data_IF_623043704935
#
_entry.id   IF_623043704935
#
_cell.length_a   1.000
_cell.length_b   1.000
_cell.length_c   1.000
_cell.angle_alpha   90.00
_cell.angle_beta   90.00
_cell.angle_gamma   90.00
#
_symmetry.space_group_name_H-M   'P 1'
#
loop_
_entity.id
_entity.type
_entity.pdbx_description
1 polymer ?
#
# COMPACT_ATOMS: atom_id res chain seq x y z
N UNK A 1 54.25 -19.20 -21.33
CA UNK A 1 53.93 -18.75 -19.88
C UNK A 1 53.50 -17.41 -19.71
N UNK A 2 52.94 -16.83 -21.06
CA UNK A 2 52.22 -15.51 -21.41
C UNK A 2 50.87 -16.07 -21.29
N UNK A 3 50.04 -17.01 -21.47
CA UNK A 3 48.92 -17.31 -22.27
C UNK A 3 48.16 -17.72 -20.46
N UNK A 4 48.75 -18.67 -19.80
CA UNK A 4 48.46 -18.76 -18.40
C UNK A 4 48.06 -17.73 -17.42
N UNK A 5 49.33 -16.42 -17.62
CA UNK A 5 49.12 -15.53 -16.70
C UNK A 5 47.67 -14.58 -17.06
N UNK A 6 47.23 -14.69 -18.30
CA UNK A 6 45.85 -14.04 -19.18
C UNK A 6 45.38 -14.91 -18.26
N UNK A 7 44.43 -16.02 -18.79
CA UNK A 7 44.02 -16.61 -18.09
C UNK A 7 43.29 -16.55 -16.31
N UNK A 8 44.48 -16.82 -15.79
CA UNK A 8 44.67 -16.59 -14.17
C UNK A 8 43.81 -14.88 -13.89
N UNK A 9 44.04 -13.84 -14.60
CA UNK A 9 44.19 -12.74 -14.58
C UNK A 9 42.88 -12.33 -15.10
N UNK A 10 41.95 -12.34 -15.78
CA UNK A 10 40.98 -12.95 -16.56
C UNK A 10 39.85 -13.67 -15.02
N UNK A 11 40.19 -14.40 -14.81
CA UNK A 11 39.68 -15.45 -13.33
C UNK A 11 39.53 -14.39 -12.05
N UNK A 12 40.58 -13.92 -11.99
CA UNK A 12 40.70 -13.31 -10.02
C UNK A 12 39.87 -11.91 -10.91
N UNK A 13 39.49 -11.42 -12.55
CA UNK A 13 38.84 -9.97 -12.19
C UNK A 13 37.75 -10.51 -11.95
N UNK A 14 37.16 -11.49 -12.65
CA UNK A 14 35.89 -12.18 -12.43
C UNK A 14 35.52 -12.46 -11.19
N UNK A 15 36.27 -12.92 -10.45
CA UNK A 15 35.93 -13.10 -9.21
C UNK A 15 36.28 -12.20 -8.13
N UNK A 16 36.84 -11.05 -8.87
CA UNK A 16 36.46 -9.51 -7.39
C UNK A 16 35.27 -8.99 -8.11
N UNK A 17 35.08 -9.01 -9.75
CA UNK A 17 33.86 -7.89 -9.85
C UNK A 17 32.93 -8.92 -9.48
N UNK A 18 32.37 -10.24 -9.22
CA UNK A 18 31.40 -11.22 -8.62
C UNK A 18 31.21 -10.53 -7.12
N UNK A 19 32.54 -10.14 -6.64
CA UNK A 19 32.34 -10.29 -4.87
C UNK A 19 32.24 -8.54 -4.73
N UNK A 20 32.48 -8.02 -5.69
CA UNK A 20 32.15 -6.85 -5.56
C UNK A 20 30.61 -6.58 -5.73
N UNK A 21 29.87 -7.27 -7.13
CA UNK A 21 28.31 -7.24 -7.19
C UNK A 21 28.26 -8.20 -5.95
N UNK A 22 28.31 -8.98 -5.63
CA UNK A 22 27.66 -9.47 -4.42
C UNK A 22 27.60 -8.83 -2.71
N UNK A 23 28.59 -8.15 -2.81
CA UNK A 23 28.55 -6.70 -1.71
C UNK A 23 28.13 -5.53 -1.88
N UNK A 24 27.89 -5.03 -3.72
CA UNK A 24 27.04 -4.05 -3.62
C UNK A 24 25.76 -4.56 -3.48
N UNK A 25 25.05 -5.79 -3.64
CA UNK A 25 23.60 -6.17 -3.27
C UNK A 25 23.36 -6.66 -1.47
N UNK A 26 24.19 -7.37 -1.52
CA UNK A 26 24.12 -7.83 -0.09
C UNK A 26 24.63 -7.90 1.38
N UNK A 27 26.60 -6.99 1.13
CA UNK A 27 26.86 -6.65 2.23
C UNK A 27 26.80 -5.09 2.80
N UNK A 28 26.04 -4.43 1.92
CA UNK A 28 25.79 -2.38 2.33
C UNK A 28 24.28 -2.63 2.42
N UNK A 29 23.67 -3.47 2.84
CA UNK A 29 21.96 -3.29 3.23
C UNK A 29 21.89 -3.58 4.78
N UNK A 30 21.48 -2.46 5.35
CA UNK A 30 20.67 -2.75 6.73
C UNK A 30 19.35 -2.91 6.72
N UNK A 31 18.96 -3.90 8.17
CA UNK A 31 17.80 -3.80 8.56
C UNK A 31 17.38 -2.71 8.94
N UNK A 32 15.88 -2.59 8.23
CA UNK A 32 15.42 -1.62 8.96
C UNK A 32 14.24 -1.89 10.51
N UNK A 33 14.88 -1.20 11.74
CA UNK A 33 14.89 -1.08 12.96
C UNK A 33 13.72 -0.23 13.17
N UNK A 34 13.00 -0.60 14.41
CA UNK A 34 12.24 0.85 14.82
C UNK A 34 12.97 1.84 15.14
N UNK A 35 12.32 3.20 15.36
CA UNK A 35 12.98 4.35 15.92
C UNK A 35 13.16 4.09 17.35
N UNK A 36 13.21 5.21 18.29
CA UNK A 36 13.08 5.48 19.99
C UNK A 36 11.83 6.67 19.87
N UNK A 37 10.67 5.94 20.34
CA UNK A 37 9.50 7.12 20.41
C UNK A 37 9.79 7.63 21.76
N UNK A 38 9.93 9.05 21.94
CA UNK A 38 10.59 9.83 22.60
C UNK A 38 9.36 9.94 24.12
N UNK A 39 9.93 9.47 25.18
CA UNK A 39 9.66 9.33 26.35
C UNK A 39 8.52 9.97 27.16
N UNK A 40 8.60 11.77 26.47
CA UNK A 40 7.84 12.40 27.36
C UNK A 40 6.52 12.55 26.54
N UNK A 41 5.54 13.20 27.53
CA UNK A 41 4.40 13.23 27.26
C UNK A 41 4.12 14.04 26.85
N UNK A 42 3.01 14.64 25.65
CA UNK A 42 2.52 15.86 25.15
C UNK A 42 2.21 16.70 27.10
N UNK A 43 2.82 18.23 26.95
CA UNK A 43 2.65 19.19 27.75
C UNK A 43 0.87 19.10 28.32
N UNK A 44 0.99 18.94 29.70
CA UNK A 44 -1.21 19.03 30.26
C UNK A 44 -1.85 20.27 29.71
N UNK A 45 -0.88 20.83 28.95
CA UNK A 45 -2.02 22.80 28.72
C UNK A 45 -2.13 22.19 27.74
N UNK A 46 -1.47 21.68 26.68
CA UNK A 46 -1.74 21.44 25.25
C UNK A 46 -3.23 20.26 25.10
N UNK A 47 -3.20 19.24 26.00
CA UNK A 47 -4.06 18.16 26.12
C UNK A 47 -5.34 19.50 26.22
N UNK A 48 -5.62 20.09 27.80
CA UNK A 48 -6.32 20.63 28.26
C UNK A 48 -7.20 21.91 27.04
N UNK A 49 -5.71 22.34 26.84
CA UNK A 49 -6.60 23.27 25.62
C UNK A 49 -7.63 22.84 24.65
N UNK A 50 -6.90 21.52 23.83
CA UNK A 50 -7.93 20.38 23.10
C UNK A 50 -9.44 20.89 23.92
N UNK A 51 -10.00 20.04 24.89
CA UNK A 51 -11.05 20.24 25.85
C UNK A 51 -11.72 21.23 26.39
N UNK A 52 -10.54 22.49 26.47
CA UNK A 52 -11.39 23.51 27.18
C UNK A 52 -11.55 24.52 25.49
N UNK A 53 -11.14 24.31 24.57
CA UNK A 53 -11.35 24.67 22.98
C UNK A 53 -13.01 24.36 22.96
N UNK A 54 -13.26 22.93 22.99
CA UNK A 54 -14.72 22.01 22.19
C UNK A 54 -15.71 22.46 23.34
N UNK A 55 -15.15 22.69 24.99
CA UNK A 55 -16.46 23.54 25.72
C UNK A 55 -17.28 24.67 25.60
N UNK A 56 -15.71 25.83 24.68
CA UNK A 56 -16.30 26.67 24.38
C UNK A 56 -16.72 26.72 23.01
N UNK A 57 -16.69 26.25 22.68
CA UNK A 57 -17.75 25.74 20.81
C UNK A 57 -19.32 25.11 21.14
N UNK A 58 -18.95 24.25 21.64
CA UNK A 58 -20.26 23.59 21.99
C UNK A 58 -20.19 23.41 23.73
N UNK A 59 -21.36 24.34 25.21
CA UNK A 59 -20.91 24.52 26.02
C UNK A 59 -21.66 23.42 27.17
N UNK A 60 -22.82 23.04 26.07
CA UNK A 60 -23.35 21.82 26.75
C UNK A 60 -23.90 20.32 25.86
N UNK A 61 -22.67 20.19 25.72
CA UNK A 61 -22.28 19.10 24.80
C UNK A 61 -21.12 17.99 25.38
N UNK A 62 -21.88 16.81 26.16
CA UNK A 62 -21.05 15.84 27.34
C UNK A 62 -20.05 15.01 26.30
N UNK A 63 -20.55 14.82 25.31
CA UNK A 63 -19.39 13.97 24.21
C UNK A 63 -18.07 15.00 23.44
N UNK A 64 -17.28 14.23 23.72
CA UNK A 64 -16.00 14.84 23.05
C UNK A 64 -15.93 14.21 21.61
N UNK A 65 -15.36 15.21 20.71
CA UNK A 65 -14.87 15.12 19.46
C UNK A 65 -13.46 15.01 19.02
N UNK A 66 -13.10 13.69 18.64
CA UNK A 66 -11.65 13.36 18.55
C UNK A 66 -11.11 13.37 17.26
N UNK A 67 -9.93 13.63 17.13
CA UNK A 67 -9.17 13.67 15.87
C UNK A 67 -8.18 13.12 15.41
N UNK A 68 -8.14 12.01 14.54
CA UNK A 68 -7.37 10.80 14.21
C UNK A 68 -7.07 10.12 12.95
N UNK A 69 -6.28 9.78 12.68
CA UNK A 69 -5.67 9.15 11.80
C UNK A 69 -5.88 7.70 11.91
N UNK A 70 -6.96 7.14 11.04
CA UNK A 70 -6.92 5.60 10.73
C UNK A 70 -5.82 4.68 9.73
N UNK A 71 -5.60 5.07 8.90
CA UNK A 71 -4.69 5.11 7.90
C UNK A 71 -3.45 5.10 7.59
N UNK A 72 -2.02 4.84 8.25
CA UNK A 72 -0.83 5.01 8.53
C UNK A 72 -0.11 4.20 8.00
N UNK A 73 0.90 4.56 7.09
CA UNK A 73 1.85 3.69 6.42
C UNK A 73 3.29 4.61 6.94
N UNK A 74 4.09 3.33 7.17
CA UNK A 74 5.36 3.71 7.65
C UNK A 74 6.35 2.77 6.61
N UNK A 75 7.32 3.01 6.70
CA UNK A 75 8.85 2.35 5.72
C UNK A 75 8.71 0.66 6.11
N UNK A 76 7.90 0.06 6.93
CA UNK A 76 7.51 -1.68 7.02
C UNK A 76 6.73 -1.62 5.96
N UNK A 77 5.95 -0.76 5.24
CA UNK A 77 5.07 -1.45 3.68
C UNK A 77 6.00 -0.79 2.81
N UNK A 78 5.74 -1.93 1.54
CA UNK A 78 6.80 -1.18 0.43
C UNK A 78 6.31 -0.15 -0.57
N UNK A 79 5.29 0.64 -0.38
CA UNK A 79 5.11 1.88 -0.87
C UNK A 79 5.18 2.72 -0.37
N UNK A 80 5.26 2.78 1.34
CA UNK A 80 5.72 4.33 2.26
C UNK A 80 7.63 4.22 1.62
N UNK A 81 8.02 2.50 1.89
CA UNK A 81 9.08 2.49 1.64
C UNK A 81 10.09 2.91 0.24
N UNK A 82 9.25 2.59 -0.47
CA UNK A 82 9.01 3.23 -2.37
C UNK A 82 9.16 4.60 -1.98
N UNK A 83 8.76 5.74 -1.93
CA UNK A 83 8.01 7.01 -1.57
C UNK A 83 9.40 7.31 -0.89
N UNK A 84 9.82 6.43 0.08
CA UNK A 84 10.78 7.16 0.84
C UNK A 84 12.16 7.11 0.15
N UNK A 85 12.48 6.32 -1.21
CA UNK A 85 13.90 6.59 -1.98
C UNK A 85 14.11 8.24 -2.12
N UNK A 86 15.05 7.97 -2.36
CA UNK A 86 15.64 9.46 -3.09
C UNK A 86 15.27 9.24 -4.42
N UNK A 87 15.31 8.59 -5.72
CA UNK A 87 14.63 8.43 -6.85
C UNK A 87 13.22 9.09 -6.86
N UNK A 88 11.89 9.28 -5.45
CA UNK A 88 11.07 9.41 -5.25
C UNK A 88 10.76 10.74 -4.92
N UNK A 89 12.39 11.41 -4.60
CA UNK A 89 12.19 12.58 -3.88
C UNK A 89 12.00 12.63 -2.37
N UNK A 90 12.09 11.44 -1.51
CA UNK A 90 11.59 11.27 -0.58
C UNK A 90 12.84 11.34 0.61
N UNK A 91 12.58 11.43 1.92
CA UNK A 91 13.25 12.01 3.01
C UNK A 91 14.25 10.97 3.47
N UNK A 92 13.10 9.47 3.40
CA UNK A 92 14.18 7.91 4.12
C UNK A 92 13.69 6.95 4.31
N UNK A 93 13.96 6.72 5.37
CA UNK A 93 13.13 5.87 6.32
C UNK A 93 12.31 6.31 7.34
N UNK A 94 10.84 5.81 7.54
CA UNK A 94 9.76 6.57 8.27
C UNK A 94 9.62 5.53 9.30
N UNK A 95 10.12 4.64 10.60
CA UNK A 95 9.50 3.50 11.33
C UNK A 95 8.31 3.85 11.74
N UNK A 96 7.47 2.46 12.58
CA UNK A 96 6.41 2.81 13.37
C UNK A 96 6.80 4.26 14.78
N UNK A 97 8.20 4.37 15.22
CA UNK A 97 8.53 5.51 15.85
C UNK A 97 8.17 6.72 15.65
N UNK A 98 8.17 6.97 14.76
CA UNK A 98 7.91 8.46 13.99
C UNK A 98 6.55 8.42 13.91
N UNK A 99 6.01 7.36 13.20
CA UNK A 99 4.54 7.56 13.38
C UNK A 99 3.98 8.18 14.47
N UNK A 100 4.18 7.20 16.02
CA UNK A 100 3.92 8.01 17.29
C UNK A 100 4.02 9.30 17.74
N UNK A 101 5.25 9.75 17.26
CA UNK A 101 5.92 11.05 17.36
C UNK A 101 5.25 12.20 16.52
N UNK A 102 5.00 11.73 15.33
CA UNK A 102 4.62 12.74 14.67
C UNK A 102 3.16 12.92 15.10
N UNK A 103 2.46 11.85 15.15
CA UNK A 103 1.12 12.01 15.37
C UNK A 103 0.91 13.00 17.02
N UNK A 104 1.82 12.88 17.81
CA UNK A 104 1.98 13.73 19.10
C UNK A 104 2.52 15.04 19.09
N UNK A 105 3.34 15.55 18.48
CA UNK A 105 4.15 16.32 18.54
C UNK A 105 3.38 17.28 17.12
N UNK A 106 3.56 16.83 16.00
CA UNK A 106 3.09 17.58 14.69
C UNK A 106 1.94 17.48 14.55
N UNK A 107 1.14 16.77 14.44
CA UNK A 107 -0.11 16.30 13.72
C UNK A 107 -1.16 16.50 15.26
N UNK A 108 -0.75 16.60 17.18
CA UNK A 108 -1.91 16.69 17.85
C UNK A 108 -2.65 15.77 17.62
N UNK A 109 -3.02 14.47 17.03
CA UNK A 109 -3.77 13.32 16.61
C UNK A 109 -4.40 12.89 17.83
N UNK A 110 -5.55 12.85 18.33
CA UNK A 110 -5.98 12.33 19.71
C UNK A 110 -5.88 10.76 19.45
N UNK A 111 -6.15 10.14 18.18
CA UNK A 111 -5.43 8.41 17.93
C UNK A 111 -4.81 8.54 16.34
N UNK A 112 -4.48 7.73 16.46
CA UNK A 112 -4.09 6.49 15.17
C UNK A 112 -3.56 5.37 15.26
N UNK A 113 -4.05 4.41 13.76
CA UNK A 113 -3.45 3.21 13.66
C UNK A 113 -2.24 3.11 13.05
N UNK A 114 -1.68 1.79 13.15
CA UNK A 114 -0.79 1.79 11.86
C UNK A 114 -1.09 0.31 11.51
N UNK A 115 -1.31 0.77 10.03
CA UNK A 115 -2.10 0.17 9.32
C UNK A 115 -0.89 -0.24 7.76
N UNK A 116 0.15 -0.60 8.02
CA UNK A 116 0.98 -1.19 6.82
C UNK A 116 0.87 -2.56 6.26
N UNK A 117 0.70 -2.17 4.95
CA UNK A 117 0.36 -3.14 4.14
C UNK A 117 0.72 -5.18 4.35
N UNK A 118 -0.49 -5.72 4.77
CA UNK A 118 -0.06 -7.26 5.28
C UNK A 118 0.84 -7.98 3.96
N UNK A 119 0.69 -7.31 3.18
CA UNK A 119 1.52 -8.22 2.18
C UNK A 119 2.96 -7.84 2.31
N UNK A 120 3.76 -6.66 3.36
CA UNK A 120 4.79 -6.30 2.88
C UNK A 120 5.24 -6.61 4.96
N UNK A 121 4.20 -7.24 5.60
CA UNK A 121 4.46 -7.33 6.88
C UNK A 121 5.27 -8.96 6.88
N UNK A 122 5.96 -9.09 7.95
CA UNK A 122 6.71 -10.63 8.06
C UNK A 122 6.67 -10.76 9.65
N UNK A 123 6.73 -12.42 10.27
CA UNK A 123 6.51 -12.06 11.91
C UNK A 123 7.34 -10.89 12.44
N UNK A 124 8.53 -10.64 12.07
CA UNK A 124 9.26 -9.98 12.91
C UNK A 124 8.88 -8.35 13.14
N UNK A 125 8.59 -7.78 11.77
CA UNK A 125 8.23 -6.48 11.50
C UNK A 125 6.29 -6.57 11.90
N UNK A 126 5.79 -7.55 11.91
CA UNK A 126 4.53 -7.20 13.14
C UNK A 126 4.38 -7.47 14.15
N UNK A 127 5.51 -8.25 14.67
CA UNK A 127 6.29 -7.63 16.65
C UNK A 127 6.64 -6.41 16.34
N UNK A 128 7.36 -5.81 15.40
CA UNK A 128 8.21 -4.34 15.43
C UNK A 128 6.49 -3.69 15.53
N UNK A 129 5.37 -3.58 15.16
CA UNK A 129 4.18 -2.53 14.93
C UNK A 129 3.92 -3.01 16.36
N UNK A 130 3.40 -3.86 16.64
CA UNK A 130 2.74 -4.33 18.11
C UNK A 130 3.42 -3.78 19.35
N UNK A 131 4.78 -3.87 19.50
CA UNK A 131 5.89 -3.26 20.39
C UNK A 131 5.68 -1.88 20.07
N UNK A 132 5.82 -1.43 18.85
CA UNK A 132 5.68 0.32 19.13
C UNK A 132 4.32 0.57 19.32
N UNK A 133 3.27 0.31 19.26
CA UNK A 133 2.13 0.72 19.67
C UNK A 133 1.78 0.49 21.10
N UNK A 134 2.48 -0.31 21.87
CA UNK A 134 2.65 -0.39 23.15
C UNK A 134 3.05 0.62 23.51
N UNK A 135 4.32 0.58 23.23
CA UNK A 135 5.55 1.19 23.81
C UNK A 135 5.18 3.13 23.36
N UNK A 136 4.40 3.04 22.74
CA UNK A 136 3.35 4.73 22.33
C UNK A 136 2.64 4.78 23.24
N UNK A 137 1.64 3.67 23.50
CA UNK A 137 0.84 3.54 24.63
C UNK A 137 1.07 3.83 26.54
N UNK A 138 2.84 3.57 26.16
CA UNK A 138 2.93 3.06 27.61
C UNK A 138 3.49 4.99 28.13
N UNK A 139 3.70 5.34 27.03
CA UNK A 139 4.14 6.89 27.53
C UNK A 139 3.22 7.44 28.54
N UNK A 140 1.93 7.45 28.09
CA UNK A 140 1.02 7.99 28.85
C UNK A 140 -0.14 6.80 29.64
N UNK A 141 0.53 6.09 30.30
CA UNK A 141 0.22 5.13 31.00
C UNK A 141 -0.44 5.24 32.50
N UNK A 142 -1.85 4.98 32.17
CA UNK A 142 -2.71 5.49 33.56
C UNK A 142 -3.02 7.17 33.38
N UNK A 143 -2.87 7.46 32.33
CA UNK A 143 -3.52 8.88 32.17
C UNK A 143 -5.02 8.17 31.75
N UNK A 144 -5.96 9.53 32.58
CA UNK A 144 -7.85 9.08 32.38
C UNK A 144 -7.64 10.24 30.80
N UNK A 145 -6.70 10.79 30.13
CA UNK A 145 -7.03 11.73 29.29
C UNK A 145 -5.41 11.54 28.49
N UNK A 146 -5.15 10.49 27.68
CA UNK A 146 -3.78 10.43 27.01
C UNK A 146 -3.71 11.45 25.85
N UNK A 147 -2.72 11.98 25.72
CA UNK A 147 -2.20 12.87 24.40
C UNK A 147 -2.86 12.10 23.01
N UNK A 148 -2.66 11.19 22.92
CA UNK A 148 -2.53 10.62 21.60
C UNK A 148 -2.80 8.65 22.24
N UNK A 149 -3.66 8.17 21.16
CA UNK A 149 -3.83 6.62 21.23
C UNK A 149 -3.45 5.79 19.99
N UNK A 150 -2.46 4.92 20.29
CA UNK A 150 -2.22 4.43 19.08
C UNK A 150 -2.71 2.81 18.82
N UNK A 151 -3.19 2.68 18.05
CA UNK A 151 -3.80 1.08 17.76
C UNK A 151 -2.98 0.55 16.54
N UNK A 152 -3.04 -1.10 17.14
CA UNK A 152 -2.45 -1.81 16.42
C UNK A 152 -3.47 -2.18 15.31
N UNK A 153 -3.05 -2.22 13.66
CA UNK A 153 -3.66 -2.77 12.56
C UNK A 153 -2.80 -3.41 11.56
N UNK A 154 -3.29 -3.74 10.15
CA UNK A 154 -2.52 -3.98 8.85
C UNK A 154 -3.73 -3.30 7.32
N UNK A 155 -3.15 -3.13 6.55
CA UNK A 155 -4.10 -2.71 5.67
C UNK A 155 -3.98 -4.47 5.11
N UNK A 156 -5.06 -4.93 4.53
CA UNK A 156 -5.29 -5.82 3.46
C UNK A 156 -5.41 -5.50 2.00
N UNK A 157 -4.73 -5.99 1.07
CA UNK A 157 -4.49 -4.87 0.15
C UNK A 157 -5.00 -5.63 -1.37
N UNK A 158 -6.19 -5.92 -1.48
CA UNK A 158 -6.43 -6.70 -2.61
C UNK A 158 -6.57 -6.06 -4.22
N UNK A 159 -5.85 -6.75 -5.06
CA UNK A 159 -5.87 -5.99 -6.10
C UNK A 159 -6.20 -7.01 -7.29
N UNK A 160 -7.17 -6.75 -8.35
CA UNK A 160 -7.39 -7.77 -9.62
C UNK A 160 -7.25 -6.59 -10.52
N UNK A 161 -7.41 -7.68 -11.89
CA UNK A 161 -7.35 -6.93 -13.43
C UNK A 161 -9.16 -6.77 -13.99
N UNK A 162 -10.08 -7.08 -13.19
CA UNK A 162 -11.26 -7.15 -14.03
C UNK A 162 -12.05 -6.60 -12.42
N UNK A 163 -13.28 -6.10 -13.35
CA UNK A 163 -13.98 -6.05 -11.86
C UNK A 163 -14.52 -6.84 -10.88
N UNK A 164 -14.92 -7.94 -11.51
CA UNK A 164 -15.70 -9.21 -10.56
C UNK A 164 -14.50 -9.51 -9.60
N UNK A 165 -13.39 -9.98 -9.97
CA UNK A 165 -12.20 -10.50 -8.80
C UNK A 165 -11.59 -9.15 -7.97
N UNK A 166 -11.82 -7.90 -8.42
CA UNK A 166 -11.21 -7.13 -7.46
C UNK A 166 -12.41 -6.28 -6.29
N UNK A 167 -11.71 -6.50 -4.96
CA UNK A 167 -12.84 -6.38 -4.02
C UNK A 167 -12.06 -4.96 -3.21
N UNK A 168 -10.78 -4.06 -3.68
CA UNK A 168 -10.51 -3.20 -2.96
C UNK A 168 -9.89 -3.71 -1.68
N UNK A 169 -9.31 -2.93 -1.24
CA UNK A 169 -8.32 -2.53 0.31
C UNK A 169 -9.49 -2.51 1.49
N UNK A 170 -8.63 -2.85 2.77
CA UNK A 170 -9.66 -2.88 4.17
C UNK A 170 -8.28 -2.95 5.25
N UNK A 171 -8.77 -1.66 5.62
CA UNK A 171 -7.92 -1.45 7.21
C UNK A 171 -8.63 -2.77 8.12
N UNK A 172 -7.81 -3.33 8.74
CA UNK A 172 -8.21 -4.05 10.24
C UNK A 172 -7.36 -3.22 11.01
N UNK A 173 -8.11 -2.94 12.20
CA UNK A 173 -7.55 -2.32 13.37
C UNK A 173 -8.02 -3.18 14.66
N UNK A 174 -7.58 -3.38 15.30
CA UNK A 174 -7.18 -3.97 16.84
C UNK A 174 -8.26 -3.09 17.98
N UNK A 175 -8.58 -3.09 18.89
CA UNK A 175 -8.82 -2.11 19.92
C UNK A 175 -7.53 -2.14 20.94
N UNK A 176 -7.59 -3.30 21.39
CA UNK A 176 -6.65 -3.54 22.28
C UNK A 176 -5.08 -3.45 22.05
N UNK A 177 -4.06 -3.06 22.69
CA UNK A 177 -2.66 -3.41 22.26
C UNK A 177 -2.00 -4.58 23.27
N UNK A 178 -2.62 -5.45 23.95
CA UNK A 178 -2.02 -6.54 24.74
C UNK A 178 -1.99 -7.73 24.14
N UNK A 179 -0.74 -8.43 24.40
CA UNK A 179 -0.23 -9.59 23.40
C UNK A 179 -1.38 -11.08 23.25
N UNK A 180 -2.44 -11.02 24.52
CA UNK A 180 -3.53 -11.58 23.95
C UNK A 180 -4.80 -11.35 23.71
N UNK A 181 -4.97 -9.70 22.85
CA UNK A 181 -6.30 -9.34 22.43
C UNK A 181 -5.71 -8.83 21.14
N UNK A 182 -4.35 -9.43 20.60
CA UNK A 182 -3.94 -8.93 19.53
C UNK A 182 -3.41 -10.36 18.83
N UNK A 183 -3.81 -10.49 17.26
CA UNK A 183 -3.65 -11.87 16.36
C UNK A 183 -2.02 -12.17 16.50
N UNK A 184 -2.01 -13.76 16.32
CA UNK A 184 -0.32 -13.43 16.19
C UNK A 184 0.25 -12.98 14.65
N UNK A 185 -0.38 -13.03 13.82
CA UNK A 185 -0.23 -12.53 12.52
C UNK A 185 -1.16 -11.39 12.04
N UNK A 186 -0.87 -11.20 10.58
CA UNK A 186 -1.57 -10.27 9.95
C UNK A 186 -2.11 -10.97 8.59
N UNK A 187 -3.11 -10.74 7.93
CA UNK A 187 -3.88 -11.06 6.90
C UNK A 187 -3.41 -10.85 5.94
N UNK A 188 -2.71 -11.31 5.22
CA UNK A 188 -2.59 -10.64 3.73
C UNK A 188 -3.59 -10.99 2.42
N UNK A 189 -3.72 -10.07 1.66
CA UNK A 189 -4.28 -10.72 0.60
C UNK A 189 -3.61 -11.51 -0.41
N UNK A 190 -3.48 -12.31 -1.05
CA UNK A 190 -2.45 -13.12 -2.21
C UNK A 190 -3.28 -12.01 -3.41
N UNK A 191 -1.86 -12.49 -4.63
CA UNK A 191 -2.40 -11.63 -6.19
C UNK A 191 -1.27 -10.44 -6.38
N UNK A 192 -1.60 -9.78 -7.29
CA UNK A 192 -0.90 -9.15 -7.99
C UNK A 192 -0.26 -7.94 -6.80
N UNK A 193 -0.69 -7.20 -6.16
CA UNK A 193 0.38 -6.77 -4.81
C UNK A 193 1.12 -7.12 -4.21
N UNK A 194 0.99 -8.66 -3.60
CA UNK A 194 2.10 -9.89 -2.73
C UNK A 194 3.07 -10.08 -4.20
N UNK A 195 2.40 -10.42 -5.45
CA UNK A 195 3.57 -10.72 -6.10
C UNK A 195 4.48 -9.66 -7.10
N UNK A 196 4.03 -8.24 -6.68
CA UNK A 196 4.89 -7.56 -7.14
C UNK A 196 5.75 -7.07 -5.63
N UNK A 197 5.08 -6.97 -4.74
CA UNK A 197 5.37 -6.88 -3.61
C UNK A 197 6.99 -8.36 -2.90
N UNK A 198 6.59 -9.54 -4.00
CA UNK A 198 7.50 -10.44 -3.20
C UNK A 198 8.88 -10.62 -4.44
N UNK A 199 8.61 -10.04 -5.79
CA UNK A 199 9.39 -10.54 -7.37
C UNK A 199 10.55 -10.49 -7.00
N UNK A 200 11.42 -11.05 -6.78
CA UNK A 200 12.95 -10.42 -6.75
C UNK A 200 13.37 -10.77 -8.57
N UNK A 201 12.22 -10.55 -9.45
CA UNK A 201 12.78 -10.28 -10.82
C UNK A 201 13.39 -8.98 -10.93
N UNK A 202 12.54 -8.07 -10.35
CA UNK A 202 13.51 -6.61 -9.85
C UNK A 202 15.05 -6.58 -10.32
N UNK A 203 15.73 -7.24 -9.85
CA UNK A 203 17.11 -7.95 -9.37
C UNK A 203 17.83 -6.68 -10.23
N UNK A 204 17.84 -6.71 -11.78
CA UNK A 204 18.58 -5.69 -12.51
C UNK A 204 17.88 -4.39 -11.74
N UNK A 205 16.94 -3.50 -11.79
CA UNK A 205 17.06 -2.46 -11.56
C UNK A 205 17.13 -2.00 -9.97
N UNK A 206 16.88 -3.56 -8.77
CA UNK A 206 17.74 -3.04 -7.51
C UNK A 206 19.39 -3.76 -7.80
N UNK A 207 19.96 -3.77 -8.71
CA UNK A 207 21.39 -4.28 -8.89
C UNK A 207 22.15 -2.60 -9.76
N UNK A 208 21.48 -2.56 -10.37
CA UNK A 208 21.56 -1.13 -10.79
C UNK A 208 21.43 0.13 -10.87
N UNK A 209 20.11 0.21 -10.15
CA UNK A 209 20.23 1.53 -9.32
C UNK A 209 21.23 2.56 -8.25
N UNK A 210 21.24 1.30 -7.24
CA UNK A 210 22.47 1.19 -6.19
C UNK A 210 23.67 1.83 -6.54
N UNK A 211 24.04 0.81 -8.18
CA UNK A 211 25.32 1.26 -8.39
C UNK A 211 25.33 2.62 -9.06
N UNK A 212 24.25 3.25 -9.20
CA UNK A 212 24.43 4.35 -10.16
C UNK A 212 24.29 5.67 -9.12
N UNK A 213 24.23 5.46 -8.11
CA UNK A 213 23.36 5.77 -6.81
C UNK A 213 24.86 6.36 -5.97
N UNK A 214 25.83 5.65 -6.06
CA UNK A 214 27.07 6.03 -5.30
C UNK A 214 27.25 7.58 -5.00
N UNK A 215 27.42 7.92 -3.99
CA UNK A 215 27.49 7.67 -2.61
C UNK A 215 26.21 7.37 -1.83
N UNK A 216 24.87 7.17 -2.44
CA UNK A 216 23.24 7.44 -1.76
C UNK A 216 23.04 6.55 -1.69
N UNK A 217 23.55 5.21 -1.99
CA UNK A 217 23.04 3.72 -2.34
C UNK A 217 22.28 3.46 -1.22
N UNK A 218 22.29 3.66 -0.08
CA UNK A 218 21.93 3.09 1.36
C UNK A 218 20.45 2.35 1.09
N UNK A 219 19.94 3.55 0.70
CA UNK A 219 17.79 3.46 0.96
C UNK A 219 17.45 1.88 -0.06
N UNK A 220 18.20 2.18 -1.32
CA UNK A 220 17.91 1.17 -2.46
C UNK A 220 18.20 -0.03 -2.00
N UNK A 221 19.71 -0.35 -1.19
CA UNK A 221 20.36 -1.53 -0.57
C UNK A 221 19.05 -2.07 0.71
N UNK A 222 18.76 -1.27 1.25
CA UNK A 222 18.02 -1.62 2.73
C UNK A 222 16.69 -2.02 2.01
N UNK A 223 15.98 -1.23 1.12
CA UNK A 223 15.01 -1.70 0.21
C UNK A 223 14.75 -3.11 -0.19
N UNK A 224 15.92 -3.18 -0.86
CA UNK A 224 15.60 -4.79 -1.51
C UNK A 224 16.44 -5.71 -0.01
N UNK A 225 16.60 -4.98 0.61
CA UNK A 225 16.80 -6.39 2.01
C UNK A 225 15.73 -6.33 2.62
N UNK A 226 14.38 -5.63 3.10
CA UNK A 226 13.58 -5.57 3.06
C UNK A 226 12.49 -6.33 2.08
N UNK A 227 11.98 -6.26 1.24
CA UNK A 227 11.64 -7.25 -0.07
C UNK A 227 12.07 -8.60 0.23
N UNK A 228 13.24 -9.18 0.32
CA UNK A 228 13.88 -10.22 0.46
C UNK A 228 13.75 -11.02 1.62
N UNK A 229 13.86 -10.13 2.95
CA UNK A 229 13.46 -10.64 4.08
C UNK A 229 11.91 -11.09 3.95
N UNK A 230 10.75 -10.37 3.38
CA UNK A 230 9.68 -10.77 3.62
C UNK A 230 9.13 -12.41 2.74
N UNK A 231 10.31 -12.68 1.60
CA UNK A 231 10.16 -13.79 1.04
C UNK A 231 10.89 -15.10 1.19
N UNK A 232 11.35 -14.68 2.98
CA UNK A 232 12.63 -15.85 3.69
C UNK A 232 11.18 -16.85 4.25
N UNK A 233 9.95 -16.25 4.49
CA UNK A 233 8.73 -16.60 5.81
C UNK A 233 7.69 -17.10 4.71
N UNK A 234 7.54 -18.72 4.94
CA UNK A 234 6.73 -19.05 4.11
C UNK A 234 5.38 -18.65 4.61
N UNK A 235 4.00 -18.93 3.40
CA UNK A 235 2.91 -18.87 3.48
C UNK A 235 2.27 -19.79 4.48
N UNK A 236 1.32 -19.45 5.15
CA UNK A 236 0.89 -20.58 6.17
C UNK A 236 -0.23 -21.46 5.28
N UNK A 237 0.14 -22.93 6.15
CA UNK A 237 -1.26 -23.68 5.13
C UNK A 237 -2.54 -23.21 5.16
N UNK A 238 -3.34 -23.93 3.92
CA UNK A 238 -4.75 -23.43 3.86
C UNK A 238 -5.83 -24.13 4.57
N UNK A 239 -7.08 -23.93 5.25
CA UNK A 239 -7.71 -24.33 5.59
C UNK A 239 -7.78 -24.86 6.49
N UNK A 240 -6.49 -24.46 7.58
CA UNK A 240 -6.36 -24.82 9.28
C UNK A 240 -7.02 -23.02 9.51
N UNK A 241 -7.96 -23.04 11.07
CA UNK A 241 -8.53 -22.09 11.89
C UNK A 241 -6.58 -21.47 11.91
N UNK A 242 -7.00 -19.63 12.24
CA UNK A 242 -6.01 -19.20 11.99
C UNK A 242 -5.38 -19.05 13.40
N UNK A 243 -5.79 -19.44 14.69
CA UNK A 243 -5.25 -19.57 16.13
C UNK A 243 -4.48 -20.98 16.30
N UNK A 244 -4.64 -21.78 15.09
CA UNK A 244 -4.15 -23.36 15.13
C UNK A 244 -2.70 -23.08 14.41
N UNK A 245 -2.61 -21.76 13.45
CA UNK A 245 -1.65 -21.50 12.56
C UNK A 245 -0.06 -21.33 13.09
N UNK A 246 0.96 -21.66 12.51
CA UNK A 246 2.12 -21.14 13.29
C UNK A 246 2.66 -19.56 13.12
N UNK A 247 2.81 -18.89 14.13
CA UNK A 247 2.99 -17.73 14.30
C UNK A 247 4.35 -16.69 13.15
N UNK A 248 5.33 -18.24 12.84
CA UNK A 248 6.39 -17.65 12.00
C UNK A 248 6.14 -17.74 10.62
N UNK A 249 4.59 -18.13 10.03
CA UNK A 249 4.25 -18.15 8.53
C UNK A 249 3.18 -17.02 8.44
N UNK A 250 2.85 -16.75 7.62
CA UNK A 250 2.17 -15.61 6.34
C UNK A 250 1.01 -15.96 6.32
N UNK A 251 -0.14 -15.75 6.99
CA UNK A 251 -1.41 -15.88 6.25
C UNK A 251 -1.99 -15.05 5.67
N UNK A 252 -2.99 -15.89 5.14
CA UNK A 252 -4.20 -15.20 3.70
C UNK A 252 -5.31 -15.09 3.67
N UNK A 253 -5.48 -14.60 3.02
CA UNK A 253 -7.08 -14.67 2.78
C UNK A 253 -7.63 -13.67 1.14
N UNK A 254 -7.86 -14.55 0.40
CA UNK A 254 -8.49 -14.12 -0.98
C UNK A 254 -9.69 -13.29 -1.50
N UNK A 255 -10.27 -13.50 -0.08
CA UNK A 255 -11.99 -12.37 -0.48
C UNK A 255 -12.12 -11.99 0.72
N UNK A 256 -12.70 -11.55 0.69
CA UNK A 256 -13.11 -10.62 1.71
C UNK A 256 -13.89 -11.67 2.93
N UNK A 257 -14.99 -12.97 2.08
CA UNK A 257 -15.19 -13.37 3.00
C UNK A 257 -14.22 -14.58 3.69
N UNK A 258 -13.55 -15.06 3.41
CA UNK A 258 -12.17 -15.53 3.96
C UNK A 258 -11.62 -14.67 4.97
N UNK A 259 -11.62 -13.46 4.71
CA UNK A 259 -11.13 -12.75 5.76
C UNK A 259 -11.77 -12.21 6.65
N UNK A 260 -12.92 -12.06 7.00
CA UNK A 260 -13.95 -12.07 8.10
C UNK A 260 -14.27 -13.25 8.61
N UNK A 261 -13.92 -14.29 7.88
CA UNK A 261 -14.06 -15.60 8.64
C UNK A 261 -12.69 -15.68 9.41
N UNK A 262 -11.67 -15.71 8.99
CA UNK A 262 -10.31 -15.64 9.96
C UNK A 262 -10.46 -14.55 10.97
N UNK A 263 -10.97 -13.74 10.75
CA UNK A 263 -10.84 -12.72 12.21
C UNK A 263 -11.90 -12.71 12.94
N UNK A 264 -13.08 -13.25 12.96
CA UNK A 264 -13.87 -14.36 13.59
C UNK A 264 -13.59 -15.55 13.92
N UNK A 265 -12.68 -16.30 13.70
CA UNK A 265 -11.94 -17.01 14.43
C UNK A 265 -11.06 -16.71 15.73
N UNK A 266 -10.55 -15.20 15.50
CA UNK A 266 -9.91 -14.55 16.66
C UNK A 266 -10.77 -14.43 17.51
N UNK A 267 -11.85 -14.01 17.29
CA UNK A 267 -12.76 -13.43 18.35
C UNK A 267 -12.24 -12.13 19.34
N UNK A 268 -11.22 -11.04 18.34
CA UNK A 268 -10.46 -10.39 18.96
C UNK A 268 -12.35 -8.86 18.47
N UNK A 269 -11.60 -7.62 19.85
CA UNK A 269 -12.56 -6.34 18.95
C UNK A 269 -11.82 -5.92 18.03
N UNK A 270 -12.87 -6.32 17.12
CA UNK A 270 -11.75 -5.59 15.50
C UNK A 270 -13.13 -4.77 14.76
N UNK A 271 -11.79 -3.19 14.21
CA UNK A 271 -12.82 -2.69 13.06
C UNK A 271 -12.20 -3.20 11.50
N UNK A 272 -13.12 -3.01 10.73
CA UNK A 272 -12.88 -3.51 9.15
C UNK A 272 -13.10 -1.95 8.84
N UNK A 273 -12.68 -1.58 7.84
CA UNK A 273 -12.53 -0.07 6.68
C UNK A 273 -12.47 -0.60 5.43
N UNK A 274 -13.04 -0.84 4.97
CA UNK A 274 -13.46 -0.50 3.08
C UNK A 274 -12.58 0.89 2.46
N UNK A 275 -11.65 0.70 2.00
CA UNK A 275 -11.43 2.18 1.05
C UNK A 275 -10.81 1.31 -0.71
N UNK A 276 -9.43 2.05 -1.01
CA UNK A 276 -9.08 2.07 -2.12
C UNK A 276 -9.98 1.43 -3.10
N UNK A 277 -11.29 1.79 -3.46
CA UNK A 277 -12.08 1.07 -4.50
C UNK A 277 -12.26 1.91 -5.92
N UNK A 278 -11.62 2.59 -5.90
CA UNK A 278 -11.93 4.08 -7.06
C UNK A 278 -10.42 5.10 -7.39
N UNK A 279 -9.59 4.12 -7.00
CA UNK A 279 -7.89 4.73 -7.44
C UNK A 279 -8.10 4.20 -8.29
N UNK A 280 -8.07 5.52 -10.07
CA UNK A 280 -7.87 4.80 -11.09
C UNK A 280 -6.58 4.35 -11.72
N UNK A 281 -5.77 4.49 -10.39
CA UNK A 281 -4.30 3.70 -10.93
C UNK A 281 -4.23 2.08 -10.65
N UNK A 282 -4.98 1.48 -9.72
CA UNK A 282 -5.33 0.04 -9.63
C UNK A 282 -6.52 -0.28 -10.11
N UNK A 283 -7.64 0.25 -9.81
CA UNK A 283 -9.21 -0.09 -9.76
C UNK A 283 -9.47 -0.17 -11.17
N UNK A 284 -10.07 -1.34 -11.40
CA UNK A 284 -10.58 -1.66 -12.94
C UNK A 284 -11.50 -0.58 -13.21
N UNK A 285 -11.70 -0.66 -14.55
CA UNK A 285 -12.65 -0.09 -15.58
C UNK A 285 -14.22 -0.55 -15.30
N UNK A 286 -15.17 0.17 -14.75
CA UNK A 286 -16.25 -0.83 -14.55
C UNK A 286 -16.66 -1.39 -13.18
N UNK A 287 -15.97 -1.07 -12.04
CA UNK A 287 -15.48 -1.43 -10.56
C UNK A 287 -17.18 -0.58 -9.93
N UNK A 288 -17.48 -1.70 -9.50
CA UNK A 288 -18.91 -0.76 -8.32
C UNK A 288 -18.58 -0.94 -6.86
N UNK A 289 -19.16 0.04 -6.07
CA UNK A 289 -19.22 -0.07 -4.47
C UNK A 289 -19.87 -2.00 -3.96
N UNK A 290 -20.69 -2.04 -4.78
CA UNK A 290 -21.52 -3.12 -4.61
C UNK A 290 -21.30 -4.37 -3.46
N UNK A 291 -20.11 -4.43 -4.02
CA UNK A 291 -19.62 -5.64 -3.42
C UNK A 291 -18.83 -5.49 -1.84
N UNK A 292 -18.91 -4.29 -1.48
CA UNK A 292 -18.80 -3.71 0.41
C UNK A 292 -20.04 -3.88 0.98
N UNK A 293 -21.24 -3.85 0.14
CA UNK A 293 -22.47 -4.18 0.46
C UNK A 293 -23.17 -5.13 0.21
N UNK A 294 -22.31 -6.87 -0.41
CA UNK A 294 -23.06 -8.00 -0.31
C UNK A 294 -23.29 -8.82 1.08
N UNK A 295 -23.69 -9.16 1.43
CA UNK A 295 -23.69 -10.00 2.65
C UNK A 295 -22.60 -11.06 2.99
N UNK A 296 -22.72 -11.89 1.52
CA UNK A 296 -21.66 -12.97 1.92
C UNK A 296 -20.29 -12.27 1.58
N UNK A 297 -19.45 -11.20 1.18
CA UNK A 297 -18.41 -10.52 1.10
C UNK A 297 -18.66 -9.17 2.16
N UNK A 298 -19.51 -9.30 3.21
CA UNK A 298 -19.50 -8.49 4.20
C UNK A 298 -19.74 -8.64 5.73
N UNK A 299 -19.35 -8.19 7.07
CA UNK A 299 -19.34 -8.52 8.23
C UNK A 299 -19.86 -6.84 8.63
N UNK A 300 -21.61 -6.48 8.97
CA UNK A 300 -21.76 -5.56 9.77
C UNK A 300 -21.05 -5.70 11.38
N UNK A 301 -20.97 -6.47 11.70
CA UNK A 301 -19.82 -6.52 12.93
C UNK A 301 -18.71 -5.68 13.16
N UNK A 302 -17.65 -5.89 11.60
CA UNK A 302 -16.64 -5.76 11.78
C UNK A 302 -15.99 -4.95 10.80
N UNK A 303 -16.95 -4.40 9.45
CA UNK A 303 -16.90 -3.39 8.67
C UNK A 303 -18.16 -2.84 9.13
N UNK A 304 -17.80 -1.17 9.67
CA UNK A 304 -18.39 -0.49 10.43
C UNK A 304 -18.57 1.35 9.67
N UNK A 305 -17.18 1.44 8.90
CA UNK A 305 -17.00 2.56 8.48
C UNK A 305 -16.54 2.62 7.13
N UNK A 306 -16.17 3.79 6.87
CA UNK A 306 -16.18 3.80 5.04
C UNK A 306 -15.33 4.72 5.11
N UNK A 307 -13.51 4.50 4.46
CA UNK A 307 -13.09 5.69 3.88
C UNK A 307 -13.49 6.72 2.60
N UNK A 308 -13.59 7.76 2.27
CA UNK A 308 -14.36 8.30 1.67
C UNK A 308 -13.42 8.72 0.96
N UNK A 309 -12.39 9.44 1.53
CA UNK A 309 -11.12 9.84 1.01
C UNK A 309 -9.66 9.98 1.08
N UNK A 310 -8.82 9.41 0.46
CA UNK A 310 -7.43 8.63 1.13
C UNK A 310 -6.49 9.78 0.38
N UNK A 311 -6.74 11.02 0.08
CA UNK A 311 -5.99 11.81 -0.56
C UNK A 311 -5.58 11.73 -2.08
N UNK A 312 -6.27 11.39 -2.65
CA UNK A 312 -6.39 11.04 -4.64
C UNK A 312 -7.68 11.09 -4.83
N UNK A 313 -7.78 12.64 -5.75
CA UNK A 313 -8.50 12.73 -6.65
C UNK A 313 -9.56 13.57 -5.77
N UNK A 314 -11.35 14.05 -5.84
CA UNK A 314 -11.67 14.91 -5.30
C UNK A 314 -12.97 13.85 -4.57
N UNK A 315 -13.53 14.30 -3.01
CA UNK A 315 -14.73 13.49 -2.66
C UNK A 315 -15.51 14.31 -2.80
N UNK A 316 -15.60 15.91 -2.92
CA UNK A 316 -16.87 17.08 -2.40
C UNK A 316 -17.74 16.98 -3.63
N UNK A 317 -17.09 16.89 -4.79
CA UNK A 317 -17.86 17.23 -6.17
C UNK A 317 -18.27 15.65 -7.30
N UNK A 318 -19.29 15.83 -7.43
CA UNK A 318 -19.24 14.50 -7.75
C UNK A 318 -20.01 15.30 -9.36
N UNK A 319 -19.24 14.53 -10.55
CA UNK A 319 -19.42 14.58 -12.27
C UNK A 319 -19.80 13.23 -12.56
N UNK A 320 -20.65 13.89 -13.60
CA UNK A 320 -21.25 12.75 -13.87
C UNK A 320 -20.78 12.18 -15.24
N UNK A 321 -19.46 11.88 -15.17
CA UNK A 321 -18.60 11.55 -16.60
C UNK A 321 -18.74 10.22 -16.29
N UNK A 322 -18.09 8.75 -17.01
CA UNK A 322 -17.92 7.89 -17.08
C UNK A 322 -16.23 7.34 -18.09
N UNK A 323 -15.45 6.75 -17.02
CA UNK A 323 -14.25 6.52 -18.38
C UNK A 323 -14.16 5.63 -19.03
N UNK A 324 -15.29 4.95 -18.46
CA UNK A 324 -15.72 3.23 -19.44
C UNK A 324 -17.47 3.28 -19.39
N UNK A 325 -17.80 2.79 -20.22
CA UNK A 325 -19.32 2.04 -20.10
C UNK A 325 -19.25 0.71 -20.39
N UNK A 326 -19.83 -0.06 -19.70
CA UNK A 326 -20.45 -1.51 -19.37
C UNK A 326 -21.72 -1.66 -20.29
N UNK A 327 -21.46 -2.66 -21.20
CA UNK A 327 -22.30 -2.72 -21.89
C UNK A 327 -22.21 -4.70 -22.22
N UNK A 328 -23.30 -5.06 -23.22
CA UNK A 328 -23.54 -6.84 -22.77
C UNK A 328 -22.23 -7.42 -23.68
N UNK A 329 -21.57 -6.63 -24.43
CA UNK A 329 -20.53 -6.97 -25.33
C UNK A 329 -19.20 -6.31 -24.15
N UNK A 330 -19.24 -6.09 -23.46
CA UNK A 330 -17.91 -5.73 -22.39
C UNK A 330 -17.85 -3.79 -22.20
N UNK A 331 -16.66 -3.51 -22.20
CA UNK A 331 -16.17 -2.22 -22.44
C UNK A 331 -16.64 -0.96 -23.44
N UNK A 332 -17.62 0.06 -23.47
CA UNK A 332 -17.53 1.01 -25.08
C UNK A 332 -16.59 2.27 -24.33
N UNK A 333 -16.16 2.88 -25.20
CA UNK A 333 -15.62 4.32 -24.93
C UNK A 333 -17.11 5.54 -24.89
N UNK A 334 -17.12 6.02 -24.16
CA UNK A 334 -18.09 7.00 -24.39
C UNK A 334 -17.12 8.20 -25.20
N UNK A 335 -18.57 8.65 -25.42
CA UNK A 335 -17.69 10.36 -26.39
C UNK A 335 -17.19 10.94 -25.29
N UNK A 336 -16.62 11.79 -25.58
CA UNK A 336 -16.36 13.24 -24.88
C UNK A 336 -17.56 14.12 -24.42
N UNK A 337 -17.45 14.69 -23.45
CA UNK A 337 -18.45 16.03 -22.92
C UNK A 337 -17.25 16.86 -22.75
N UNK A 338 -17.89 18.16 -22.70
CA UNK A 338 -17.22 19.74 -22.55
C UNK A 338 -16.26 19.44 -21.81
N UNK A 339 -16.78 19.11 -20.39
CA UNK A 339 -15.63 18.46 -19.20
C UNK A 339 -14.57 17.60 -18.68
N UNK A 340 -15.03 16.53 -20.30
CA UNK A 340 -14.32 15.09 -19.74
C UNK A 340 -14.06 14.64 -20.77
N UNK A 341 -12.81 14.15 -21.20
CA UNK A 341 -12.03 13.51 -22.45
C UNK A 341 -11.69 12.00 -21.85
N UNK A 342 -12.41 10.80 -22.02
CA UNK A 342 -12.13 9.46 -21.87
C UNK A 342 -10.72 9.21 -22.31
N UNK A 343 -9.81 8.52 -21.65
CA UNK A 343 -8.19 8.11 -21.92
C UNK A 343 -8.57 7.04 -23.25
N UNK A 344 -9.32 6.26 -23.65
CA UNK A 344 -9.67 5.93 -24.43
C UNK A 344 -10.11 6.13 -25.66
N UNK A 345 -10.65 7.36 -25.08
CA UNK A 345 -11.08 8.20 -26.56
C UNK A 345 -9.70 9.59 -26.97
N UNK A 346 -8.97 9.61 -26.67
CA UNK A 346 -7.41 10.27 -26.43
C UNK A 346 -6.96 9.02 -27.23
N UNK A 347 -6.65 8.12 -26.51
CA UNK A 347 -6.10 6.96 -27.32
C UNK A 347 -6.13 6.79 -29.02
N UNK A 348 -7.52 7.18 -29.50
CA UNK A 348 -7.82 7.17 -30.72
C UNK A 348 -7.62 8.38 -31.54
N UNK A 349 -7.82 9.70 -30.58
CA UNK A 349 -7.13 10.91 -30.95
C UNK A 349 -6.03 11.05 -31.40
N UNK A 350 -5.02 10.37 -30.74
CA UNK A 350 -3.27 10.02 -30.77
C UNK A 350 -3.16 9.08 -31.93
N UNK A 351 -3.94 8.31 -32.37
CA UNK A 351 -4.00 7.97 -33.43
C UNK A 351 -4.15 8.69 -34.87
N UNK A 352 -5.51 9.03 -34.77
CA UNK A 352 -5.39 9.93 -35.61
C UNK A 352 -4.89 11.16 -36.11
N UNK A 353 -4.15 11.60 -35.15
CA UNK A 353 -3.00 12.32 -35.19
C UNK A 353 -1.72 11.82 -36.42
N UNK A 354 -1.13 10.64 -35.88
CA UNK A 354 -0.40 10.17 -36.59
C UNK A 354 -0.98 9.91 -37.93
N UNK A 355 -2.05 9.72 -39.05
CA UNK A 355 -2.37 9.29 -39.80
C UNK A 355 -2.04 10.52 -40.95
N UNK A 356 -1.62 9.89 -41.90
CA UNK A 356 -1.09 10.31 -42.97
C UNK A 356 -2.57 11.76 -43.60
N UNK A 357 -3.67 10.42 -43.61
CA UNK A 357 -5.24 11.20 -43.68
C UNK A 357 -6.08 11.05 -42.99
N UNK A 358 -6.04 12.07 -41.80
CA UNK A 358 -6.88 11.90 -40.89
C UNK A 358 -8.51 11.84 -40.67
N UNK A 359 -8.80 11.96 -41.80
CA UNK A 359 -10.48 11.38 -42.37
C UNK A 359 -10.71 10.36 -43.32
N UNK A 360 -9.18 9.35 -43.30
CA UNK A 360 -9.77 8.35 -44.62
C UNK A 360 -10.19 6.90 -43.47
N UNK A 361 -11.20 6.02 -43.95
CA UNK A 361 -11.72 4.83 -43.73
C UNK A 361 -10.54 3.84 -43.00
N UNK A 362 -9.02 4.21 -43.40
CA UNK A 362 -7.79 3.08 -42.94
C UNK A 362 -7.85 3.92 -41.64
N UNK A 363 -7.36 5.69 -41.71
CA UNK A 363 -7.45 5.68 -40.05
C UNK A 363 -8.29 5.60 -39.22
N UNK A 364 -9.40 5.26 -39.89
CA UNK A 364 -11.00 5.52 -38.89
C UNK A 364 -10.62 4.26 -38.07
N UNK A 365 -10.41 3.38 -39.09
CA UNK A 365 -10.47 1.46 -38.15
C UNK A 365 -9.66 1.58 -37.46
N UNK A 366 -8.08 2.24 -37.54
CA UNK A 366 -7.04 2.34 -36.30
C UNK A 366 -7.39 3.16 -35.09
N UNK A 367 -8.01 4.49 -35.32
CA UNK A 367 -8.67 5.34 -34.31
C UNK A 367 -9.49 3.90 -33.46
N UNK A 368 -10.59 3.29 -33.87
CA UNK A 368 -11.66 2.35 -33.34
C UNK A 368 -10.97 1.14 -32.75
N UNK A 369 -9.91 0.69 -33.35
CA UNK A 369 -8.75 -0.38 -32.87
C UNK A 369 -8.55 -0.10 -31.63
N UNK A 370 -7.51 1.46 -31.63
CA UNK A 370 -7.12 1.73 -30.54
C UNK A 370 -7.68 2.37 -29.09
N UNK A 371 -8.71 2.45 -29.42
CA UNK A 371 -9.80 2.68 -28.15
C UNK A 371 -10.58 1.39 -27.84
N UNK A 372 -10.51 0.38 -28.65
CA UNK A 372 -10.68 -0.71 -28.29
C UNK A 372 -9.52 -1.85 -27.56
N UNK A 373 -8.67 -1.44 -27.87
CA UNK A 373 -7.19 -2.12 -27.36
C UNK A 373 -7.00 -1.41 -25.85
N UNK A 374 -7.07 -0.05 -25.79
CA UNK A 374 -7.17 0.73 -24.29
C UNK A 374 -7.85 0.27 -23.44
N UNK A 375 -9.34 0.05 -23.69
CA UNK A 375 -10.23 -0.77 -22.96
C UNK A 375 -9.90 -1.90 -22.45
N UNK A 376 -9.39 -3.18 -23.41
CA UNK A 376 -9.29 -4.17 -23.54
C UNK A 376 -8.14 -4.48 -22.39
N UNK A 377 -6.70 -3.62 -22.62
CA UNK A 377 -6.05 -3.71 -20.94
C UNK A 377 -6.41 -3.12 -20.20
N UNK A 378 -7.22 -1.78 -20.31
CA UNK A 378 -7.53 -0.86 -18.83
C UNK A 378 -6.53 -0.25 -18.56
N UNK A 379 -5.93 -0.20 -17.28
CA UNK A 379 -5.41 0.88 -16.47
C UNK A 379 -4.16 1.19 -17.47
N UNK A 380 -3.47 -0.49 -17.97
CA UNK A 380 -1.89 -0.42 -18.94
C UNK A 380 -2.30 0.32 -20.57
N UNK A 381 -3.77 0.85 -20.84
CA UNK A 381 -4.25 1.53 -21.53
C UNK A 381 -2.86 2.08 -22.48
N UNK A 382 -2.37 3.09 -21.91
CA UNK A 382 -1.00 3.87 -22.39
C UNK A 382 0.20 2.65 -22.87
N UNK A 383 -0.34 1.71 -22.89
CA UNK A 383 1.29 0.83 -23.60
C UNK A 383 0.37 0.03 -24.76
N UNK A 384 -0.64 0.37 -25.51
CA UNK A 384 -1.51 -0.07 -26.29
C UNK A 384 -1.00 0.99 -27.68
N UNK A 385 -0.70 1.96 -27.32
CA UNK A 385 -0.10 2.89 -28.35
C UNK A 385 1.56 2.75 -29.09
N UNK A 386 1.09 2.79 -30.37
CA UNK A 386 2.60 2.11 -30.94
C UNK A 386 3.57 3.35 -31.55
N UNK A 387 4.60 3.07 -30.75
CA UNK A 387 5.93 4.49 -30.85
C UNK A 387 6.16 4.83 -29.43
N UNK A 388 5.11 4.31 -28.66
CA UNK A 388 5.74 4.92 -27.24
C UNK A 388 6.69 3.70 -26.56
N UNK A 389 7.86 3.77 -26.69
CA UNK A 389 8.90 3.13 -25.98
C UNK A 389 8.70 3.37 -24.80
N UNK A 390 8.55 2.50 -24.07
CA UNK A 390 7.75 2.77 -22.51
C UNK A 390 9.70 2.59 -22.16
N UNK A 391 10.13 3.74 -21.66
CA UNK A 391 11.76 4.04 -20.99
C UNK A 391 11.77 3.26 -20.39
N UNK A 392 12.98 2.30 -21.04
CA UNK A 392 13.48 1.25 -19.68
C UNK A 392 14.00 1.59 -18.32
#
# INVERSE_FOLDING_TARGET
MAWIRKGCLTGVLGLVLSVLAFWLVYGGAKEQLDGEIARVALAPEHVAARGAGQKRAAPNETNRILFGDLHVHTTLSVDAFMWGLPLMGGEGVHPPADACDFARFCSQLDFYALTDHAEALNPRTWKMTRDSVRQCNSVVAGSEQPDTIAFTGYEWTQVALTPEAHYGHKNVIFKHDSDDELPARPIAAPGLTTRAFSKLSALWPLLAIPARSIPNQQGYLDFARHIRENAQYPFCPDGVNSKDLPASCRERAATPHLLFQKLNEWGLDTLVIPHGTTWGFYTPLGYTWDKQLRADLDDTNLQRLVEVFSGHGNSEEHRDFRSAIVTEDGLACPEPTEGYEPCCWRAGEIIRERCEEPGSDVCQKKVEKARADFLRVSLAGHVTLPGEDVPD
#
